data_IF_666433100074
#
_entry.id   IF_666433100074
#
_cell.length_a   1.000
_cell.length_b   1.000
_cell.length_c   1.000
_cell.angle_alpha   90.00
_cell.angle_beta   90.00
_cell.angle_gamma   90.00
#
_symmetry.space_group_name_H-M   'P 1'
#
loop_
_entity.id
_entity.type
_entity.pdbx_description
1 polymer ?
#
# COMPACT_ATOMS: atom_id res chain seq x y z
N UNK A 1 8.51 1.00 2.34
CA UNK A 1 7.85 -0.11 3.22
C UNK A 1 6.33 0.07 3.61
N UNK A 2 5.29 -0.91 3.38
CA UNK A 2 3.92 -0.85 3.77
C UNK A 2 3.74 -1.65 4.54
N UNK A 3 3.33 -1.04 5.84
CA UNK A 3 3.17 -2.08 7.33
C UNK A 3 1.93 -1.38 7.71
N UNK A 4 0.94 -1.92 7.14
CA UNK A 4 -0.79 -1.14 7.12
C UNK A 4 -0.87 -2.71 7.25
N UNK A 5 -1.84 -2.79 8.53
CA UNK A 5 -2.34 -3.72 8.82
C UNK A 5 -3.73 -3.71 9.42
N UNK A 6 -5.21 -3.48 9.15
CA UNK A 6 -6.32 -3.11 9.12
C UNK A 6 -6.69 -2.00 9.14
N UNK A 7 -7.86 -1.15 9.51
CA UNK A 7 -8.68 -0.51 9.53
C UNK A 7 -7.91 1.27 9.57
N UNK A 8 -8.21 2.10 8.60
CA UNK A 8 -7.82 3.22 8.80
C UNK A 8 -8.73 4.54 8.43
N UNK A 9 -9.64 4.72 8.93
CA UNK A 9 -11.02 5.08 8.81
C UNK A 9 -11.31 6.65 8.15
N UNK A 10 -10.39 6.96 8.97
CA UNK A 10 -10.03 8.81 8.85
C UNK A 10 -8.97 9.19 7.76
N UNK A 11 -8.79 8.11 7.27
CA UNK A 11 -7.51 8.84 5.80
C UNK A 11 -7.98 7.94 4.74
N UNK A 12 -7.76 8.30 3.47
CA UNK A 12 -7.41 7.51 2.03
C UNK A 12 -5.90 7.44 1.87
N UNK A 13 -5.76 6.37 1.48
CA UNK A 13 -4.35 6.14 1.72
C UNK A 13 -3.62 5.32 0.27
N UNK A 14 -2.21 5.80 -0.78
CA UNK A 14 -2.17 5.59 -1.53
C UNK A 14 -0.52 5.40 -1.14
N UNK A 15 0.07 4.91 -2.21
CA UNK A 15 1.70 4.11 -2.38
C UNK A 15 2.32 5.73 -3.18
N UNK A 16 1.85 6.41 -4.00
CA UNK A 16 2.10 7.63 -4.35
C UNK A 16 1.13 8.70 -5.16
N UNK A 17 1.54 9.83 -5.00
CA UNK A 17 1.11 11.12 -5.56
C UNK A 17 0.97 10.67 -6.93
N UNK A 18 0.06 11.56 -8.41
CA UNK A 18 -0.10 11.51 -9.71
C UNK A 18 1.30 12.46 -9.62
N UNK A 19 2.30 12.39 -10.05
CA UNK A 19 3.96 13.09 -10.48
C UNK A 19 3.93 13.24 -11.95
N UNK A 20 3.91 12.32 -12.25
CA UNK A 20 3.96 11.83 -13.50
C UNK A 20 2.71 10.68 -14.53
N UNK A 21 3.10 10.52 -15.93
CA UNK A 21 1.69 9.90 -16.37
C UNK A 21 2.13 8.45 -16.45
N UNK A 22 3.64 7.92 -15.98
CA UNK A 22 3.92 6.43 -15.85
C UNK A 22 3.33 6.02 -15.06
N UNK A 23 2.57 4.92 -15.29
CA UNK A 23 2.38 3.40 -14.38
C UNK A 23 3.52 3.11 -13.36
N UNK A 24 3.77 3.41 -12.06
CA UNK A 24 5.13 3.57 -11.72
C UNK A 24 5.26 2.08 -10.55
N UNK A 25 3.72 2.26 -10.74
CA UNK A 25 2.89 1.11 -8.91
C UNK A 25 1.97 0.51 -9.63
N UNK A 26 1.83 -0.57 -8.77
CA UNK A 26 0.81 -1.39 -8.80
C UNK A 26 0.36 -2.08 -7.56
N UNK A 27 -0.21 -1.43 -6.69
CA UNK A 27 -1.23 -1.65 -5.32
C UNK A 27 -1.98 -2.78 -5.45
N UNK A 28 -1.33 -4.18 -4.82
CA UNK A 28 -2.41 -5.58 -4.35
C UNK A 28 -2.75 -5.24 -3.18
N UNK A 29 -4.48 -5.15 -2.56
CA UNK A 29 -5.15 -5.20 -1.70
C UNK A 29 -5.33 -6.86 -1.51
N UNK A 30 -5.25 -7.69 -0.30
CA UNK A 30 -5.92 -8.83 -0.27
C UNK A 30 -6.46 -8.71 0.91
N UNK A 31 -7.63 -8.45 0.74
CA UNK A 31 -8.66 -8.42 2.06
C UNK A 31 -9.12 -9.92 2.42
N UNK A 32 -9.43 -9.76 4.13
CA UNK A 32 -10.24 -10.89 3.97
C UNK A 32 -11.50 -11.16 4.23
N UNK A 33 -12.42 -11.98 4.53
CA UNK A 33 -13.74 -11.86 5.08
C UNK A 33 -14.12 -10.72 5.88
N UNK A 34 -15.49 -10.43 5.40
CA UNK A 34 -15.98 -9.29 6.05
C UNK A 34 -15.05 -8.24 6.12
N UNK A 35 -14.13 -7.78 5.20
CA UNK A 35 -14.35 -6.38 4.86
C UNK A 35 -14.68 -5.37 4.09
N UNK A 36 -14.45 -4.08 4.45
CA UNK A 36 -15.37 -3.01 3.72
C UNK A 36 -14.27 -1.81 3.40
N UNK A 37 -14.07 -1.64 2.24
CA UNK A 37 -13.34 -0.47 1.51
C UNK A 37 -13.84 0.06 0.75
N UNK A 38 -13.45 1.76 1.16
CA UNK A 38 -13.94 2.87 0.40
C UNK A 38 -12.81 2.59 -1.09
N UNK A 39 -13.34 3.05 -2.00
CA UNK A 39 -12.55 3.00 -3.23
C UNK A 39 -12.52 4.64 -3.78
N UNK A 40 -11.88 4.91 -3.92
CA UNK A 40 -12.09 6.85 -4.82
C UNK A 40 -11.99 6.33 -6.11
N UNK A 41 -12.97 6.61 -7.06
CA UNK A 41 -12.46 6.13 -8.03
C UNK A 41 -12.20 7.36 -8.82
N UNK A 42 -11.44 7.37 -10.05
CA UNK A 42 -10.40 8.75 -10.56
C UNK A 42 -9.61 9.12 -9.68
N UNK A 43 -9.58 9.04 -8.13
CA UNK A 43 -8.27 9.65 -7.74
C UNK A 43 -7.09 9.56 -8.18
N UNK A 44 -6.65 8.75 -9.04
CA UNK A 44 -5.40 8.30 -9.21
C UNK A 44 -5.00 9.40 -11.50
N UNK A 45 -5.88 10.19 -11.31
CA UNK A 45 -5.89 10.74 -12.34
C UNK A 45 -5.26 12.48 -12.23
N UNK A 46 -5.72 12.72 -10.61
CA UNK A 46 -5.01 14.24 -9.90
C UNK A 46 -3.76 13.74 -8.97
N UNK A 47 -3.28 15.14 -9.14
CA UNK A 47 -2.20 15.54 -8.14
C UNK A 47 -3.03 15.98 -6.68
N UNK A 48 -2.68 15.12 -5.71
CA UNK A 48 -3.28 15.19 -4.20
C UNK A 48 -3.10 15.92 -3.11
N UNK A 49 -1.57 15.99 -3.56
CA UNK A 49 -0.22 16.33 -2.09
C UNK A 49 -0.61 15.79 -1.10
N UNK A 50 -0.80 14.13 -1.25
CA UNK A 50 -0.75 13.49 -0.19
C UNK A 50 0.85 13.49 0.36
N UNK A 51 0.74 13.01 1.89
CA UNK A 51 2.31 13.16 2.91
C UNK A 51 2.12 11.66 4.04
N UNK A 52 3.48 11.54 3.77
CA UNK A 52 3.35 10.35 4.95
C UNK A 52 2.74 11.10 6.21
N UNK A 53 1.91 9.93 6.86
CA UNK A 53 1.47 10.28 8.21
C UNK A 53 2.60 11.46 9.12
N UNK A 54 1.77 12.47 10.18
CA UNK A 54 2.95 12.87 10.71
C UNK A 54 4.02 12.71 12.08
N UNK A 55 3.35 11.66 12.37
CA UNK A 55 4.50 10.99 13.13
C UNK A 55 5.00 9.60 12.68
N UNK A 56 6.72 10.02 12.85
CA UNK A 56 7.21 8.62 11.92
C UNK A 56 7.07 7.23 12.98
N UNK A 57 6.51 7.31 13.61
CA UNK A 57 6.06 5.93 14.29
C UNK A 57 4.48 5.31 14.04
N UNK A 58 3.78 6.32 13.21
CA UNK A 58 2.66 6.51 12.28
C UNK A 58 2.62 5.83 11.03
N UNK A 59 4.31 6.34 10.78
CA UNK A 59 4.81 5.97 8.92
C UNK A 59 4.22 4.74 8.18
N UNK A 60 3.22 4.36 7.80
CA UNK A 60 3.03 3.27 7.32
C UNK A 60 3.68 2.89 5.64
N UNK A 61 4.75 4.05 5.70
CA UNK A 61 4.95 4.11 4.07
C UNK A 61 4.29 4.86 2.74
N UNK A 62 2.92 4.36 3.60
CA UNK A 62 1.33 5.14 2.55
C UNK A 62 1.75 6.55 2.43
N UNK A 63 1.48 7.75 1.72
CA UNK A 63 0.66 8.82 1.56
C UNK A 63 -0.79 8.93 1.98
N UNK A 64 -1.05 9.71 3.06
CA UNK A 64 -2.25 9.57 3.07
C UNK A 64 -2.50 11.14 2.89
N UNK A 65 -4.16 10.97 2.50
CA UNK A 65 -5.02 12.62 2.93
C UNK A 65 -6.02 12.00 3.97
N UNK A 66 -6.72 13.22 4.41
CA UNK A 66 -7.96 13.15 5.32
C UNK A 66 -8.90 12.78 4.42
N UNK A 67 -9.94 11.93 4.58
CA UNK A 67 -11.14 11.11 3.85
C UNK A 67 -11.75 12.22 3.31
N UNK A 68 -12.33 13.32 4.22
CA UNK A 68 -13.14 14.38 3.59
C UNK A 68 -12.40 15.68 2.37
N UNK A 69 -11.35 15.64 2.61
CA UNK A 69 -10.72 16.25 1.54
C UNK A 69 -10.68 15.67 0.21
N UNK A 70 -10.73 14.09 0.02
CA UNK A 70 -10.37 13.55 -1.20
C UNK A 70 -11.63 13.72 -1.98
N UNK A 71 -13.09 13.77 -1.13
CA UNK A 71 -13.98 13.57 -1.88
C UNK A 71 -14.24 15.35 -2.49
N UNK A 72 -14.26 15.35 -3.96
CA UNK A 72 -14.28 16.47 -4.76
C UNK A 72 -14.83 16.47 -6.46
N UNK A 73 -14.95 17.37 -7.02
CA UNK A 73 -15.64 16.71 -8.44
C UNK A 73 -14.67 16.28 -9.06
N UNK A 74 -15.14 14.87 -9.78
CA UNK A 74 -14.49 13.80 -10.72
C UNK A 74 -13.39 12.96 -9.86
N UNK A 75 -14.04 13.11 -8.39
CA UNK A 75 -13.64 11.57 -7.62
C UNK A 75 -14.99 11.27 -6.99
N UNK A 76 -15.15 10.15 -7.22
CA UNK A 76 -16.39 9.08 -6.59
C UNK A 76 -15.52 8.19 -5.90
N UNK A 77 -16.44 8.32 -4.27
CA UNK A 77 -16.10 7.55 -3.19
C UNK A 77 -17.15 6.19 -3.70
N UNK A 78 -16.94 4.94 -3.63
CA UNK A 78 -17.43 3.79 -3.53
C UNK A 78 -17.32 2.91 -2.80
N UNK A 79 -18.23 2.31 -2.07
CA UNK A 79 -18.04 1.17 -0.60
C UNK A 79 -18.14 0.00 -1.40
N UNK A 80 -16.79 -0.73 -0.97
CA UNK A 80 -17.49 -2.30 -1.52
C UNK A 80 -17.00 -3.01 -0.07
N UNK A 81 -18.28 -3.74 -0.16
CA UNK A 81 -17.90 -5.05 0.88
C UNK A 81 -17.83 -6.33 0.02
N UNK A 82 -16.90 -6.68 1.20
CA UNK A 82 -16.28 -8.16 0.76
C UNK A 82 -16.47 -9.17 1.63
N UNK A 83 -18.03 -9.78 1.90
CA UNK A 83 -18.06 -10.76 2.72
C UNK A 83 -17.34 -12.20 2.95
N UNK A 84 -16.91 -12.34 1.14
CA UNK A 84 -16.09 -13.40 1.34
C UNK A 84 -14.61 -12.91 1.37
N UNK A 85 -13.74 -11.95 1.58
CA UNK A 85 -12.98 -11.45 1.40
C UNK A 85 -12.45 -11.27 -0.25
N UNK A 86 -11.21 -11.24 -0.89
CA UNK A 86 -11.26 -10.77 -1.85
C UNK A 86 -9.82 -10.24 -2.56
N UNK A 87 -9.45 -10.02 -3.78
CA UNK A 87 -8.12 -9.44 -4.42
C UNK A 87 -8.74 -7.88 -4.95
N UNK A 88 -7.67 -6.62 -4.55
CA UNK A 88 -8.20 -5.84 -5.43
C UNK A 88 -6.71 -5.29 -5.91
N UNK A 89 -7.01 -5.26 -7.14
CA UNK A 89 -5.50 -4.37 -8.17
C UNK A 89 -5.75 -3.18 -8.70
N UNK A 90 -4.69 -2.31 -7.78
CA UNK A 90 -4.95 -0.90 -8.25
C UNK A 90 -3.69 -0.56 -8.96
N UNK A 91 -3.82 0.68 -9.25
CA UNK A 91 -3.08 1.66 -9.96
C UNK A 91 -2.68 2.16 -8.40
N UNK A 92 -0.97 2.40 -8.48
CA UNK A 92 -0.45 3.04 -7.16
C UNK A 92 -0.90 4.24 -6.59
N UNK A 93 -1.04 5.23 -7.81
CA UNK A 93 -1.85 6.52 -7.28
C UNK A 93 -3.18 6.45 -6.90
N UNK A 94 -3.75 5.16 -6.82
CA UNK A 94 -5.15 5.13 -6.54
C UNK A 94 -5.50 5.19 -4.66
N UNK A 95 -6.41 5.87 -4.49
CA UNK A 95 -6.41 5.83 -3.08
C UNK A 95 -7.48 5.16 -2.54
N UNK A 96 -7.98 4.30 -1.12
CA UNK A 96 -8.55 3.85 -0.81
C UNK A 96 -8.64 3.87 1.03
N UNK A 97 -9.30 3.65 1.63
CA UNK A 97 -9.91 3.53 3.03
C UNK A 97 -10.51 2.45 3.20
N UNK A 98 -9.49 1.81 4.32
CA UNK A 98 -10.32 0.44 5.17
C UNK A 98 -11.51 0.36 5.69
N UNK A 99 -12.40 0.55 6.09
CA UNK A 99 -13.33 0.90 6.98
C UNK A 99 -13.25 -0.12 7.75
N UNK A 100 -12.85 -1.47 7.59
CA UNK A 100 -13.44 -2.83 8.48
C UNK A 100 -12.51 -3.63 7.98
N UNK A 101 -12.50 -4.73 8.62
CA UNK A 101 -11.76 -6.49 8.52
C UNK A 101 -10.15 -5.62 8.37
N UNK A 102 -9.35 -7.14 7.73
CA UNK A 102 -7.94 -7.25 7.45
C UNK A 102 -7.47 -7.22 6.01
N UNK A 103 -6.44 -6.10 5.99
CA UNK A 103 -6.33 -6.01 4.09
C UNK A 103 -4.78 -6.38 4.59
N UNK A 104 -4.11 -7.06 3.77
CA UNK A 104 -2.68 -6.95 3.73
C UNK A 104 -2.42 -6.16 2.02
N UNK A 105 -1.49 -5.82 2.24
CA UNK A 105 -1.20 -4.30 0.90
C UNK A 105 0.35 -4.85 0.56
N UNK A 106 0.61 -5.00 -1.07
CA UNK A 106 1.60 -5.35 -1.64
C UNK A 106 1.74 -5.03 -2.87
N UNK A 107 2.66 -3.94 -2.62
CA UNK A 107 2.95 -2.66 -4.44
C UNK A 107 3.81 -3.56 -4.89
N UNK A 108 3.76 -3.78 -6.53
CA UNK A 108 5.01 -3.86 -7.45
C UNK A 108 5.25 -2.51 -7.97
N UNK A 109 6.65 -2.70 -7.42
CA UNK A 109 7.08 -1.03 -8.24
C UNK A 109 8.34 -1.14 -9.32
N UNK A 110 7.91 -0.39 -10.45
CA UNK A 110 9.16 -0.32 -11.52
C UNK A 110 10.41 0.30 -10.87
N UNK A 111 11.52 -0.53 -11.48
CA UNK A 111 12.65 -0.33 -10.60
C UNK A 111 13.14 1.65 -10.24
N UNK A 112 12.60 2.18 -11.52
CA UNK A 112 12.79 4.01 -11.36
C UNK A 112 12.28 4.14 -10.22
N UNK A 113 11.34 4.06 -9.17
CA UNK A 113 10.68 4.37 -8.00
C UNK A 113 10.81 3.23 -7.12
N UNK A 114 11.65 2.14 -7.55
CA UNK A 114 12.03 0.81 -6.17
C UNK A 114 13.40 1.70 -5.28
N UNK A 115 14.01 2.60 -6.05
CA UNK A 115 15.28 2.91 -6.11
C UNK A 115 15.28 4.18 -4.88
N UNK A 116 13.93 4.56 -4.65
CA UNK A 116 13.89 5.71 -3.65
C UNK A 116 13.14 5.08 -2.36
N UNK A 117 12.78 3.30 -2.65
CA UNK A 117 11.80 2.83 -1.37
C UNK A 117 12.89 2.38 -0.53
N UNK A 118 12.93 2.42 0.94
CA UNK A 118 13.58 1.63 1.39
C UNK A 118 13.06 0.26 1.75
N UNK A 119 13.98 -0.62 1.91
CA UNK A 119 13.60 -2.37 1.67
C UNK A 119 13.20 -2.54 2.76
N UNK A 120 12.24 -3.78 2.53
CA UNK A 120 12.01 -4.07 4.01
C UNK A 120 12.92 -5.21 4.76
N UNK A 121 12.58 -4.60 5.78
CA UNK A 121 13.74 -5.27 6.61
C UNK A 121 13.14 -6.60 7.45
N UNK A 122 13.70 -7.63 6.98
CA UNK A 122 13.95 -8.98 7.78
C UNK A 122 14.48 -10.07 8.41
N UNK A 123 14.15 -10.47 9.31
CA UNK A 123 14.96 -11.31 10.66
C UNK A 123 15.97 -12.25 9.28
N UNK A 124 17.14 -11.93 10.17
CA UNK A 124 18.42 -12.67 9.44
C UNK A 124 18.12 -14.08 9.77
N UNK A 125 17.39 -14.90 8.93
CA UNK A 125 16.88 -16.03 9.18
C UNK A 125 17.77 -16.85 7.67
N UNK A 126 18.35 -18.31 8.20
CA UNK A 126 19.05 -19.03 6.39
C UNK A 126 17.47 -19.15 5.87
N UNK A 127 16.50 -19.62 6.70
CA UNK A 127 14.97 -20.04 6.44
C UNK A 127 14.11 -18.97 5.31
N UNK A 128 14.49 -17.90 5.90
CA UNK A 128 13.60 -16.54 5.68
C UNK A 128 14.60 -16.24 4.25
N UNK A 129 15.52 -16.13 4.54
CA UNK A 129 16.83 -15.89 3.09
C UNK A 129 16.58 -16.81 1.75
N UNK A 130 16.17 -18.77 1.69
CA UNK A 130 15.85 -18.94 0.98
C UNK A 130 14.76 -19.32 0.61
N UNK A 131 13.41 -18.72 1.25
CA UNK A 131 11.78 -18.54 0.92
C UNK A 131 11.74 -17.29 0.18
N UNK A 132 12.88 -15.94 0.54
CA UNK A 132 12.60 -15.01 -0.24
C UNK A 132 13.33 -15.38 -1.59
N UNK A 133 14.68 -16.03 -1.79
CA UNK A 133 15.52 -16.29 -3.09
C UNK A 133 14.48 -17.12 -3.78
N UNK A 134 13.61 -18.21 -3.58
CA UNK A 134 12.76 -18.93 -4.63
C UNK A 134 11.84 -18.31 -4.58
N UNK A 135 11.59 -16.79 -3.98
CA UNK A 135 10.05 -15.69 -4.48
C UNK A 135 10.82 -15.10 -6.12
N UNK A 136 12.26 -14.99 -6.02
CA UNK A 136 12.50 -14.14 -7.00
C UNK A 136 12.33 -15.07 -8.23
N UNK A 137 11.73 -14.22 -9.31
CA UNK A 137 11.64 -14.78 -10.96
C UNK A 137 12.66 -13.54 -11.85
N UNK A 138 12.19 -14.11 -13.17
CA UNK A 138 12.67 -13.35 -14.08
C UNK A 138 12.61 -11.95 -14.23
N UNK A 139 11.06 -11.79 -13.77
CA UNK A 139 10.69 -10.54 -13.68
C UNK A 139 10.46 -9.26 -12.20
N UNK A 140 10.38 -10.50 -11.63
CA UNK A 140 9.27 -10.36 -10.40
C UNK A 140 10.77 -10.30 -9.02
N UNK A 141 11.22 -9.00 -8.59
CA UNK A 141 12.23 -8.85 -7.48
C UNK A 141 11.87 -8.93 -6.00
N UNK A 142 12.25 -9.31 -4.97
CA UNK A 142 12.16 -8.83 -3.91
C UNK A 142 12.40 -8.07 -3.44
N UNK A 143 12.04 -6.82 -2.84
CA UNK A 143 12.74 -5.60 -2.49
C UNK A 143 12.68 -5.67 -1.06
N UNK A 144 13.93 -6.64 -0.23
CA UNK A 144 14.18 -6.51 1.10
C UNK A 144 15.74 -6.83 1.43
N UNK A 145 15.67 -6.44 2.37
CA UNK A 145 17.48 -6.11 3.60
C UNK A 145 17.09 -7.10 4.43
N UNK A 146 17.76 -8.61 4.57
CA UNK A 146 18.21 -8.98 6.18
C UNK A 146 18.86 -8.21 6.63
N UNK A 147 18.71 -8.48 8.48
CA UNK A 147 19.02 -7.85 9.48
C UNK A 147 18.47 -7.92 10.96
N UNK A 148 18.98 -7.29 11.71
CA UNK A 148 18.55 -7.54 13.33
C UNK A 148 17.36 -7.00 13.43
N UNK A 149 16.51 -7.81 13.59
CA UNK A 149 14.42 -7.04 13.93
C UNK A 149 14.95 -6.62 15.38
N UNK A 150 14.46 -5.47 15.73
CA UNK A 150 14.41 -5.40 17.07
C UNK A 150 12.53 -5.92 17.32
N UNK A 151 12.38 -6.63 18.35
CA UNK A 151 11.48 -7.10 18.76
C UNK A 151 10.40 -6.04 19.46
N UNK A 152 9.63 -5.85 18.80
CA UNK A 152 8.87 -4.85 19.48
C UNK A 152 8.59 -5.51 21.49
N UNK A 153 8.90 -4.66 22.20
CA UNK A 153 8.32 -5.28 23.52
C UNK A 153 7.13 -5.20 24.03
#
# INVERSE_FOLDING_TARGET
MFKVFGPHTDTARAPLNRTTDDLLVVNVLHCGPASKIILYENSQRYFLDARPPPKEKDDTGLLEVSRNSIIRPGITATTQELPNGGLVILDGRFFSTIIQGVVIEVAFADEKELKEWNRMLYPDSTLLKNMVQSMDTEKIKMNIKFGPVETPK
#
